data_IF_452834802071
#
_entry.id   IF_452834802071
#
_cell.length_a   1.000
_cell.length_b   1.000
_cell.length_c   1.000
_cell.angle_alpha   90.00
_cell.angle_beta   90.00
_cell.angle_gamma   90.00
#
_symmetry.space_group_name_H-M   'P 1'
#
loop_
_entity.id
_entity.type
_entity.pdbx_description
1 polymer ?
#
# COMPACT_ATOMS: atom_id res chain seq x y z
N UNK A 1 45.74 -33.43 -0.60
CA UNK A 1 44.48 -32.44 -1.18
C UNK A 1 44.27 -32.43 0.62
N UNK A 2 44.02 -31.44 0.92
CA UNK A 2 43.46 -31.56 2.52
C UNK A 2 42.25 -31.48 3.05
N UNK A 3 41.23 -32.70 3.16
CA UNK A 3 40.13 -32.61 3.38
C UNK A 3 39.59 -31.49 4.19
N UNK A 4 40.26 -31.09 5.05
CA UNK A 4 39.94 -29.94 6.38
C UNK A 4 39.60 -28.31 5.42
N UNK A 5 40.66 -28.47 4.21
CA UNK A 5 40.19 -27.04 3.46
C UNK A 5 39.12 -27.27 2.39
N UNK A 6 38.84 -28.00 2.09
CA UNK A 6 37.63 -28.81 1.43
C UNK A 6 36.01 -28.89 2.22
N UNK A 7 36.23 -28.86 3.43
CA UNK A 7 34.94 -28.92 4.44
C UNK A 7 34.55 -27.60 4.38
N UNK A 8 35.82 -26.69 4.82
CA UNK A 8 35.37 -25.54 5.32
C UNK A 8 35.56 -24.45 4.17
N UNK A 9 35.63 -24.76 2.76
CA UNK A 9 34.98 -24.35 1.65
C UNK A 9 33.60 -24.31 1.33
N UNK A 10 33.03 -25.77 1.12
CA UNK A 10 31.89 -26.50 0.71
C UNK A 10 31.16 -25.49 2.38
N UNK A 11 31.06 -25.61 3.06
CA UNK A 11 30.33 -24.88 4.20
C UNK A 11 30.06 -22.84 4.36
N UNK A 12 31.34 -22.98 4.13
CA UNK A 12 30.99 -21.59 3.50
C UNK A 12 30.12 -21.36 2.61
N UNK A 13 30.15 -21.68 1.65
CA UNK A 13 29.73 -21.62 0.18
C UNK A 13 27.94 -22.08 0.55
N UNK A 14 27.76 -22.84 1.13
CA UNK A 14 26.64 -22.94 1.32
C UNK A 14 25.50 -22.21 2.32
N UNK A 15 26.48 -21.85 3.33
CA UNK A 15 25.96 -20.32 4.45
C UNK A 15 25.50 -19.42 3.18
N UNK A 16 26.73 -18.80 2.65
CA UNK A 16 26.58 -17.82 1.69
C UNK A 16 25.28 -17.52 0.76
N UNK A 17 24.60 -18.92 0.45
CA UNK A 17 23.94 -19.37 -0.73
C UNK A 17 22.65 -18.99 0.01
N UNK A 18 22.57 -19.84 1.35
CA UNK A 18 21.35 -19.24 2.21
C UNK A 18 21.40 -18.03 2.73
N UNK A 19 22.41 -17.21 3.03
CA UNK A 19 22.09 -15.83 3.06
C UNK A 19 21.73 -14.90 2.03
N UNK A 20 21.62 -15.50 0.99
CA UNK A 20 21.53 -14.97 -0.12
C UNK A 20 20.13 -14.92 -0.47
N UNK A 21 19.89 -16.27 -0.36
CA UNK A 21 17.94 -16.44 -0.33
C UNK A 21 17.35 -15.84 1.02
N UNK A 22 17.50 -15.89 1.68
CA UNK A 22 17.24 -15.12 3.38
C UNK A 22 16.77 -13.37 3.09
N UNK A 23 18.01 -12.42 2.52
CA UNK A 23 18.20 -11.49 2.33
C UNK A 23 17.17 -11.40 1.21
N UNK A 24 17.33 -12.00 0.23
CA UNK A 24 16.14 -11.83 -1.33
C UNK A 24 14.86 -11.64 -1.01
N UNK A 25 14.28 -13.11 -0.34
CA UNK A 25 13.30 -12.91 0.26
C UNK A 25 12.60 -11.58 1.58
N UNK A 26 13.64 -11.72 2.24
CA UNK A 26 13.40 -10.64 3.40
C UNK A 26 12.91 -8.89 2.70
N UNK A 27 13.88 -8.94 1.75
CA UNK A 27 13.68 -7.24 0.69
C UNK A 27 12.46 -7.56 0.40
N UNK A 28 11.77 -8.61 -0.37
CA UNK A 28 10.53 -8.46 -0.91
C UNK A 28 9.40 -8.89 -0.11
N UNK A 29 9.57 -9.49 0.68
CA UNK A 29 8.16 -9.04 2.01
C UNK A 29 8.11 -8.07 2.45
N UNK A 30 9.16 -7.01 2.60
CA UNK A 30 9.14 -6.11 3.39
C UNK A 30 8.69 -5.02 2.59
N UNK A 31 8.82 -4.76 1.10
CA UNK A 31 7.98 -4.43 -0.02
C UNK A 31 6.46 -4.57 -0.32
N UNK A 32 6.05 -5.88 0.00
CA UNK A 32 4.70 -6.28 -0.20
C UNK A 32 3.74 -6.16 0.93
N UNK A 33 4.39 -6.58 1.95
CA UNK A 33 3.73 -5.64 3.63
C UNK A 33 3.43 -4.27 3.33
N UNK A 34 4.71 -3.17 3.01
CA UNK A 34 4.54 -1.60 2.50
C UNK A 34 3.44 -1.50 1.66
N UNK A 35 3.18 -2.12 0.75
CA UNK A 35 2.40 -1.44 -0.19
C UNK A 35 0.95 -2.24 0.35
N UNK A 36 0.65 -3.39 1.00
CA UNK A 36 -0.61 -3.61 2.09
C UNK A 36 -0.85 -2.94 3.19
N UNK A 37 -0.38 -2.31 3.74
CA UNK A 37 -0.20 -1.28 4.14
C UNK A 37 -0.56 0.01 4.10
N UNK A 38 -0.19 0.58 3.04
CA UNK A 38 -0.55 1.95 2.26
C UNK A 38 -2.01 1.54 1.75
N UNK A 39 -2.03 0.29 0.82
CA UNK A 39 -3.88 0.05 -0.14
C UNK A 39 -4.78 0.21 1.36
N UNK A 40 -4.64 -0.55 2.58
CA UNK A 40 -5.12 -0.44 3.79
C UNK A 40 -5.82 0.75 4.25
N UNK A 41 -4.73 1.39 4.33
CA UNK A 41 -4.46 3.02 5.11
C UNK A 41 -5.72 3.80 3.58
N UNK A 42 -4.77 3.43 2.53
CA UNK A 42 -5.82 3.91 1.32
C UNK A 42 -7.50 3.85 1.32
N UNK A 43 -7.77 2.48 1.96
CA UNK A 43 -9.23 2.02 1.62
C UNK A 43 -10.33 2.39 2.89
N UNK A 44 -9.06 2.93 3.99
CA UNK A 44 -9.80 3.38 5.12
C UNK A 44 -10.28 4.56 4.97
N UNK A 45 -9.35 5.45 4.94
CA UNK A 45 -9.64 6.55 4.77
C UNK A 45 -10.79 7.19 3.32
N UNK A 46 -10.77 6.63 2.12
CA UNK A 46 -12.12 6.23 1.21
C UNK A 46 -12.72 5.96 2.13
N UNK A 47 -13.17 5.09 2.48
CA UNK A 47 -14.73 4.98 3.24
C UNK A 47 -15.08 5.55 4.08
N UNK A 48 -14.65 6.31 4.82
CA UNK A 48 -14.56 7.22 5.76
C UNK A 48 -14.98 8.37 5.15
N UNK A 49 -14.14 9.00 4.40
CA UNK A 49 -14.19 9.93 3.59
C UNK A 49 -15.52 9.99 2.64
N UNK A 50 -15.90 8.40 2.20
CA UNK A 50 -16.93 8.79 1.27
C UNK A 50 -18.73 8.40 2.40
N UNK A 51 -18.25 7.75 3.19
CA UNK A 51 -19.29 7.78 4.59
C UNK A 51 -19.99 8.92 5.12
N UNK A 52 -18.55 10.05 5.56
CA UNK A 52 -18.82 11.18 5.96
C UNK A 52 -19.62 11.97 5.42
N UNK A 53 -19.51 11.54 3.75
CA UNK A 53 -20.17 12.67 2.73
C UNK A 53 -21.48 11.81 2.35
N UNK A 54 -21.56 10.63 2.68
CA UNK A 54 -23.25 10.47 3.03
C UNK A 54 -24.15 10.57 3.81
N UNK A 55 -23.05 10.80 5.04
CA UNK A 55 -24.05 11.57 6.44
C UNK A 55 -24.46 13.19 5.91
N UNK A 56 -22.93 14.02 5.54
CA UNK A 56 -23.77 15.37 5.45
C UNK A 56 -24.83 15.60 4.29
N UNK A 57 -24.76 14.78 3.17
CA UNK A 57 -25.70 14.88 2.14
C UNK A 57 -26.52 13.43 1.84
N UNK A 58 -27.51 13.44 3.18
CA UNK A 58 -28.23 12.20 2.68
C UNK A 58 -28.77 12.12 1.32
N UNK A 59 -29.21 12.78 0.59
CA UNK A 59 -29.88 12.96 -0.68
C UNK A 59 -29.05 12.92 -1.75
N UNK A 60 -27.62 12.32 -1.88
CA UNK A 60 -27.17 12.45 -2.85
C UNK A 60 -26.67 10.45 -2.83
N UNK A 61 -26.72 10.12 -4.16
CA UNK A 61 -26.47 8.49 -4.42
C UNK A 61 -25.09 8.20 -3.38
N UNK A 62 -25.11 7.44 -2.62
CA UNK A 62 -24.29 6.62 -1.77
C UNK A 62 -23.05 6.37 -2.68
N UNK A 63 -21.53 7.32 -2.28
CA UNK A 63 -20.28 6.32 -3.37
C UNK A 63 -19.39 5.50 -2.29
N UNK A 64 -19.29 4.25 -3.21
CA UNK A 64 -18.65 3.23 -2.71
C UNK A 64 -16.93 3.33 -3.47
N UNK A 65 -16.21 2.54 -2.47
CA UNK A 65 -14.69 2.15 -3.13
C UNK A 65 -14.68 1.12 -3.66
N UNK A 66 -14.51 0.84 -5.06
CA UNK A 66 -15.26 -0.75 -5.95
C UNK A 66 -13.61 -1.12 -5.33
N UNK A 67 -12.33 -0.38 -5.74
CA UNK A 67 -11.15 -0.84 -6.08
C UNK A 67 -10.18 0.22 -5.53
N UNK A 68 -8.93 -0.41 -5.08
CA UNK A 68 -7.72 0.81 -4.83
C UNK A 68 -6.61 -0.15 -5.88
N UNK A 69 -5.85 0.46 -6.83
CA UNK A 69 -4.70 0.25 -7.76
C UNK A 69 -3.68 1.04 -6.97
N UNK A 70 -2.04 0.27 -6.90
CA UNK A 70 -1.14 0.43 -6.69
C UNK A 70 -0.34 0.72 -7.26
N UNK A 71 0.45 1.88 -7.79
CA UNK A 71 1.54 1.54 -8.78
C UNK A 71 2.55 1.54 -8.11
N UNK A 72 3.86 1.09 -7.94
CA UNK A 72 4.66 1.00 -6.86
C UNK A 72 3.90 1.49 -5.34
N UNK A 73 4.88 2.10 -4.79
CA UNK A 73 4.54 2.42 -2.94
C UNK A 73 4.19 3.81 -2.97
N UNK A 74 4.53 4.42 -3.96
CA UNK A 74 3.87 6.13 -3.97
C UNK A 74 3.02 6.67 -4.58
N UNK A 75 2.26 5.82 -5.61
CA UNK A 75 1.11 5.93 -6.42
C UNK A 75 -0.42 5.34 -6.35
N UNK A 76 -1.22 5.97 -5.54
CA UNK A 76 -2.78 4.76 -5.03
C UNK A 76 -3.39 5.65 -5.84
N UNK A 77 -4.55 4.85 -6.81
CA UNK A 77 -5.67 5.10 -7.70
C UNK A 77 -6.92 4.51 -6.78
N UNK A 78 -7.76 5.64 -6.72
CA UNK A 78 -9.25 5.20 -6.03
C UNK A 78 -10.33 4.76 -7.20
N UNK A 79 -10.78 3.86 -7.09
CA UNK A 79 -11.49 3.56 -8.00
C UNK A 79 -13.18 3.92 -7.45
N UNK A 80 -14.06 4.60 -7.18
CA UNK A 80 -15.31 4.63 -6.87
C UNK A 80 -16.50 4.53 -7.50
N UNK A 81 -17.43 3.90 -7.87
CA UNK A 81 -18.76 3.39 -7.96
C UNK A 81 -19.35 5.02 -8.84
N UNK A 82 -18.85 5.85 -8.71
CA UNK A 82 -19.79 7.12 -9.27
C UNK A 82 -18.46 8.07 -9.32
N UNK A 83 -19.12 8.89 -10.85
CA UNK A 83 -17.79 10.72 -10.79
C UNK A 83 -18.72 10.95 -9.61
N UNK A 84 -17.67 11.85 -8.96
CA UNK A 84 -17.86 12.38 -7.66
C UNK A 84 -17.73 14.13 -8.25
N UNK A 85 -18.61 14.72 -7.76
CA UNK A 85 -17.56 16.40 -7.62
C UNK A 85 -16.23 16.58 -6.99
N UNK A 86 -15.93 17.98 -7.80
CA UNK A 86 -14.69 18.04 -6.96
C UNK A 86 -14.91 18.46 -5.60
N UNK A 87 -15.77 19.22 -5.27
CA UNK A 87 -15.57 19.08 -3.61
C UNK A 87 -16.07 17.93 -2.52
N UNK A 88 -16.67 17.01 -3.28
CA UNK A 88 -16.59 15.07 -3.21
C UNK A 88 -15.19 15.04 -3.06
N UNK A 89 -14.53 14.86 -3.99
CA UNK A 89 -12.88 14.86 -4.21
C UNK A 89 -12.13 15.22 -3.11
N UNK A 90 -12.35 16.32 -3.15
CA UNK A 90 -11.52 17.04 -2.22
C UNK A 90 -11.77 16.41 -0.44
N UNK A 91 -13.32 15.65 -0.70
CA UNK A 91 -13.33 15.39 1.10
C UNK A 91 -13.00 14.33 1.38
N UNK A 92 -12.92 13.31 0.03
CA UNK A 92 -12.46 11.59 -0.06
C UNK A 92 -10.88 12.29 0.73
N UNK A 93 -9.80 12.87 -0.46
CA UNK A 93 -8.82 12.90 -0.84
C UNK A 93 -8.21 13.58 0.77
N UNK A 94 -9.01 14.51 1.89
CA UNK A 94 -8.62 14.87 3.02
C UNK A 94 -8.36 13.78 3.47
N UNK A 95 -9.40 13.07 3.66
CA UNK A 95 -9.79 11.94 4.73
C UNK A 95 -8.90 10.65 4.03
N UNK A 96 -8.39 10.28 2.95
CA UNK A 96 -7.30 9.55 2.60
C UNK A 96 -6.23 10.91 3.32
N UNK A 97 -5.48 11.44 2.83
CA UNK A 97 -4.42 11.93 3.65
C UNK A 97 -3.85 11.97 4.95
N UNK A 98 -5.22 12.23 5.57
CA UNK A 98 -5.30 11.88 7.15
C UNK A 98 -5.29 10.32 8.11
N UNK A 99 -5.18 9.17 7.01
CA UNK A 99 -5.56 7.84 6.92
C UNK A 99 -3.96 7.40 7.06
N UNK A 100 -3.35 8.36 5.81
CA UNK A 100 -2.22 7.55 5.49
C UNK A 100 -1.04 8.27 6.26
N UNK A 101 -1.10 9.56 6.70
CA UNK A 101 -0.31 10.26 7.50
C UNK A 101 -0.46 9.53 8.82
N UNK A 102 -1.24 9.31 9.43
CA UNK A 102 -1.47 8.59 11.22
C UNK A 102 -0.80 7.42 10.59
N UNK A 103 -1.03 6.66 9.65
CA UNK A 103 0.21 5.50 9.32
C UNK A 103 1.33 5.51 9.24
N UNK A 104 2.17 7.33 9.09
CA UNK A 104 3.41 7.05 9.13
C UNK A 104 3.56 7.40 7.06
N UNK A 105 2.57 7.40 6.35
CA UNK A 105 2.51 7.46 4.70
C UNK A 105 2.57 8.81 4.43
N UNK A 106 3.49 10.10 4.30
CA UNK A 106 2.85 11.01 4.31
C UNK A 106 3.36 11.95 2.71
N UNK A 107 4.24 11.19 1.96
CA UNK A 107 4.67 11.11 0.36
C UNK A 107 3.97 10.78 -0.51
N UNK A 108 2.97 9.37 -0.48
CA UNK A 108 1.88 9.08 -1.12
C UNK A 108 0.40 10.09 -1.88
N UNK A 109 0.94 9.57 -3.35
CA UNK A 109 0.35 10.56 -4.38
C UNK A 109 -1.24 9.92 -4.36
N UNK A 110 -2.29 10.50 -4.58
CA UNK A 110 -3.59 9.68 -4.47
C UNK A 110 -4.59 10.26 -5.63
N UNK A 111 -4.72 9.19 -6.75
CA UNK A 111 -5.23 9.61 -7.81
C UNK A 111 -7.13 8.87 -7.53
N UNK A 112 -8.16 9.51 -7.69
CA UNK A 112 -9.21 9.40 -7.96
C UNK A 112 -9.93 9.25 -9.28
N UNK A 113 -10.25 7.71 -9.40
CA UNK A 113 -11.02 7.79 -10.71
C UNK A 113 -12.20 6.88 -10.73
N UNK A 114 -13.43 6.49 -12.21
CA UNK A 114 -14.65 5.95 -11.57
C UNK A 114 -14.94 5.25 -12.69
#
# INVERSE_FOLDING_TARGET
MDEQGQLSVEVILFVAIILFIVLGVGVFANEQSVKNSIATATRFGAENGTTEMGISNPGTLPVKVNSIQMNGTEKVTIHLSRAVTQSEKNAILKSVQRSLSSQGYSGVTVFISY
#
